data_IF_298829374107
#
_entry.id   IF_298829374107
#
_cell.length_a   1.000
_cell.length_b   1.000
_cell.length_c   1.000
_cell.angle_alpha   90.00
_cell.angle_beta   90.00
_cell.angle_gamma   90.00
#
_symmetry.space_group_name_H-M   'P 1'
#
loop_
_entity.id
_entity.type
_entity.pdbx_description
1 polymer ?
#
# COMPACT_ATOMS: atom_id res chain seq x y z
N UNK A 1 3.81 -4.96 -10.45
CA UNK A 1 4.54 -4.16 -9.46
C UNK A 1 4.82 -5.59 -8.07
N UNK A 2 5.99 -5.38 -7.76
CA UNK A 2 6.34 -6.57 -6.10
C UNK A 2 5.54 -6.09 -5.22
N UNK A 3 5.14 -7.26 -4.21
CA UNK A 3 4.15 -7.13 -3.16
C UNK A 3 4.46 -6.18 -2.11
N UNK A 4 6.02 -5.90 -1.99
CA UNK A 4 6.81 -5.35 -1.04
C UNK A 4 6.84 -3.51 -1.46
N UNK A 5 7.11 -3.51 -2.70
CA UNK A 5 6.62 -2.12 -3.34
C UNK A 5 5.14 -1.56 -3.42
N UNK A 6 4.16 -2.50 -3.11
CA UNK A 6 2.81 -2.04 -3.48
C UNK A 6 3.06 -1.75 -1.72
N UNK A 7 3.13 -2.36 -1.02
CA UNK A 7 3.06 -2.48 0.65
C UNK A 7 3.89 -0.81 1.01
N UNK A 8 5.27 -0.85 0.50
CA UNK A 8 5.71 0.69 0.66
C UNK A 8 4.88 2.08 0.19
N UNK A 9 4.54 1.74 -1.13
CA UNK A 9 3.80 2.82 -1.48
C UNK A 9 2.84 3.42 -0.77
N UNK A 10 2.16 2.82 -0.30
CA UNK A 10 1.35 2.52 0.91
C UNK A 10 1.68 3.34 2.09
N UNK A 11 2.68 2.72 2.91
CA UNK A 11 3.16 3.47 4.21
C UNK A 11 4.02 4.51 3.75
N UNK A 12 4.29 4.63 2.29
CA UNK A 12 5.29 6.27 2.46
C UNK A 12 4.51 7.30 1.68
N UNK A 13 2.95 7.07 1.68
CA UNK A 13 2.57 7.90 1.05
C UNK A 13 2.27 8.39 -0.31
N UNK A 14 2.96 7.32 -1.50
CA UNK A 14 3.26 7.33 -2.36
C UNK A 14 1.87 7.30 -2.86
N UNK A 15 1.08 6.06 -2.79
CA UNK A 15 -0.26 5.93 -3.07
C UNK A 15 -1.59 7.16 -3.18
N UNK A 16 -1.40 8.22 -1.92
CA UNK A 16 -1.95 9.12 -2.06
C UNK A 16 -1.54 10.21 -2.73
N UNK A 17 -0.18 10.15 -2.81
CA UNK A 17 0.43 11.44 -4.24
C UNK A 17 0.06 11.05 -5.36
N UNK A 18 0.02 9.24 -5.62
CA UNK A 18 -0.52 9.07 -7.44
C UNK A 18 -2.30 9.29 -7.95
N UNK A 19 -2.74 8.96 -6.55
CA UNK A 19 -4.84 9.36 -6.15
C UNK A 19 -4.81 10.56 -6.48
N UNK A 20 -4.16 11.78 -5.76
CA UNK A 20 -4.63 13.24 -5.97
C UNK A 20 -4.11 13.58 -7.21
N UNK A 21 -2.61 13.14 -8.33
CA UNK A 21 -2.37 13.56 -9.55
C UNK A 21 -3.67 13.02 -10.17
N UNK A 22 -3.87 11.27 -10.22
CA UNK A 22 -5.26 11.00 -11.08
C UNK A 22 -6.28 12.04 -11.14
N UNK A 23 -7.11 12.33 -9.41
CA UNK A 23 -7.88 13.15 -9.53
C UNK A 23 -7.92 14.37 -9.96
N UNK A 24 -6.87 15.13 -10.07
CA UNK A 24 -6.69 16.33 -10.55
C UNK A 24 -6.52 16.18 -12.34
N UNK A 25 -6.11 15.23 -12.82
CA UNK A 25 -6.13 14.94 -14.23
C UNK A 25 -7.80 14.03 -14.99
N UNK A 26 -8.23 13.73 -13.70
CA UNK A 26 -9.62 13.00 -13.89
C UNK A 26 -10.69 14.46 -13.76
N UNK A 27 -10.41 15.71 -12.81
CA UNK A 27 -11.32 17.04 -13.16
C UNK A 27 -10.89 18.24 -14.31
N UNK A 28 -9.62 17.75 -14.57
CA UNK A 28 -9.32 18.48 -15.74
C UNK A 28 -9.54 17.82 -17.69
N UNK A 29 -10.30 17.15 -17.21
CA UNK A 29 -10.66 15.69 -18.22
C UNK A 29 -12.49 15.86 -17.90
N UNK A 30 -12.88 16.93 -17.34
CA UNK A 30 -14.41 16.70 -17.38
C UNK A 30 -15.20 15.78 -16.23
N UNK A 31 -14.68 15.24 -15.08
CA UNK A 31 -14.42 14.13 -14.64
C UNK A 31 -14.61 12.81 -14.76
N UNK A 32 -13.90 12.44 -16.00
CA UNK A 32 -13.81 10.86 -16.31
C UNK A 32 -12.15 10.68 -16.79
N UNK A 33 -11.45 10.11 -17.17
CA UNK A 33 -10.49 9.63 -17.40
C UNK A 33 -10.38 9.20 -18.68
N UNK A 34 -9.53 10.28 -20.22
CA UNK A 34 -9.30 10.30 -21.45
C UNK A 34 -8.85 8.84 -21.65
N UNK A 35 -7.90 8.24 -20.70
CA UNK A 35 -6.91 7.73 -20.67
C UNK A 35 -7.58 6.25 -20.16
N UNK A 36 -7.35 5.49 -20.60
CA UNK A 36 -7.63 4.00 -20.11
C UNK A 36 -6.58 3.78 -19.25
N UNK A 37 -5.21 3.96 -19.19
CA UNK A 37 -4.27 3.80 -18.38
C UNK A 37 -4.05 4.44 -17.17
N UNK A 38 -4.99 5.51 -17.05
CA UNK A 38 -4.73 6.44 -15.76
C UNK A 38 -5.85 5.81 -15.25
N UNK A 39 -6.95 5.58 -15.77
CA UNK A 39 -8.24 4.57 -15.26
C UNK A 39 -7.63 3.91 -14.19
N UNK A 40 -7.10 2.89 -15.29
CA UNK A 40 -6.60 1.70 -14.61
C UNK A 40 -5.40 1.77 -13.10
N UNK A 41 -4.45 2.59 -13.30
CA UNK A 41 -3.97 3.11 -12.22
C UNK A 41 -4.48 3.68 -11.06
N UNK A 42 -5.75 4.82 -11.38
CA UNK A 42 -6.81 5.06 -10.34
C UNK A 42 -7.09 3.78 -9.98
N UNK A 43 -7.95 3.16 -10.49
CA UNK A 43 -8.41 1.56 -9.72
C UNK A 43 -7.56 1.36 -8.83
N UNK A 44 -6.25 0.90 -9.19
CA UNK A 44 -5.23 0.29 -8.74
C UNK A 44 -4.83 0.60 -7.70
N UNK A 45 -4.59 2.22 -7.62
CA UNK A 45 -4.17 2.99 -5.99
C UNK A 45 -5.45 2.96 -5.19
N UNK A 46 -6.92 3.43 -5.77
CA UNK A 46 -8.00 3.58 -4.82
C UNK A 46 -7.80 1.98 -3.82
N UNK A 47 -7.85 0.27 -4.61
CA UNK A 47 -7.94 -0.63 -4.20
C UNK A 47 -6.87 -0.90 -3.17
N UNK A 48 -5.49 -0.53 -3.64
CA UNK A 48 -4.89 -0.40 -2.77
C UNK A 48 -4.34 0.04 -1.07
N UNK A 49 -5.51 1.65 -1.16
CA UNK A 49 -5.68 2.39 -0.42
C UNK A 49 -6.92 1.68 0.79
N UNK A 50 -7.80 1.00 -0.09
CA UNK A 50 -8.93 0.58 0.58
C UNK A 50 -8.79 -0.33 1.39
N UNK A 51 -7.96 -2.02 0.95
CA UNK A 51 -7.42 -2.94 1.37
C UNK A 51 -6.73 -2.83 2.58
N UNK A 52 -5.72 -2.03 2.63
CA UNK A 52 -4.63 -1.57 3.52
C UNK A 52 -5.20 -0.67 4.97
N UNK A 53 -5.84 0.16 4.34
CA UNK A 53 -6.93 1.16 5.64
C UNK A 53 -7.52 0.49 5.96
N UNK A 54 -8.37 -1.12 5.77
CA UNK A 54 -9.90 -1.72 6.07
C UNK A 54 -8.95 -2.55 7.19
N UNK A 55 -7.71 -2.74 6.51
CA UNK A 55 -6.66 -3.97 7.65
C UNK A 55 -5.97 -2.95 9.20
N UNK A 56 -5.24 -1.81 8.40
CA UNK A 56 -4.43 -1.26 9.24
C UNK A 56 -5.46 -0.48 10.22
N UNK A 57 -6.83 0.02 10.24
CA UNK A 57 -7.48 0.44 11.24
C UNK A 57 -8.24 -0.99 12.15
N UNK A 58 -7.71 -2.08 11.90
CA UNK A 58 -7.73 -3.09 12.96
C UNK A 58 -6.52 -3.36 13.60
N UNK A 59 -5.35 -2.61 13.65
CA UNK A 59 -4.55 -2.80 14.44
C UNK A 59 -4.24 -1.65 15.22
N UNK A 60 -3.45 -2.02 16.10
CA UNK A 60 -2.65 -0.92 17.40
C UNK A 60 -1.69 -0.10 16.53
N UNK A 61 -2.24 1.42 17.06
CA UNK A 61 -1.19 2.39 16.49
C UNK A 61 0.10 2.25 16.22
N UNK A 62 0.67 1.47 17.12
CA UNK A 62 2.18 1.27 17.16
C UNK A 62 2.54 0.27 16.78
N UNK A 63 1.98 -1.12 15.85
CA UNK A 63 2.38 -2.29 15.21
C UNK A 63 2.02 -1.41 13.47
N UNK A 64 1.09 -0.22 13.60
CA UNK A 64 0.54 0.40 12.28
C UNK A 64 2.36 1.61 12.23
N UNK A 65 2.41 1.82 13.27
CA UNK A 65 3.74 2.59 12.88
C UNK A 65 4.95 1.46 12.88
N UNK A 66 5.24 0.75 13.26
CA UNK A 66 6.28 -0.38 13.34
C UNK A 66 6.37 -0.42 11.72
N UNK A 67 5.24 -1.19 10.82
CA UNK A 67 5.40 -1.38 9.94
C UNK A 67 5.53 -0.15 8.71
N UNK A 68 5.35 1.13 9.14
CA UNK A 68 5.46 1.90 8.37
C UNK A 68 7.33 2.09 8.39
N UNK A 69 7.62 1.90 9.51
CA UNK A 69 9.03 2.01 9.85
C UNK A 69 9.90 1.12 9.32
N UNK A 70 9.83 -0.16 8.98
CA UNK A 70 10.59 -0.99 8.58
C UNK A 70 9.51 -0.73 7.06
N UNK A 71 8.63 -0.16 6.62
CA UNK A 71 8.74 -0.06 4.84
C UNK A 71 9.73 1.09 4.36
N UNK A 72 9.54 2.06 5.04
CA UNK A 72 10.11 3.91 4.63
C UNK A 72 10.49 3.61 5.09
N UNK A 73 11.75 3.35 6.30
CA UNK A 73 12.74 3.87 6.55
C UNK A 73 13.48 2.73 7.15
N UNK A 74 13.41 1.05 6.32
CA UNK A 74 14.16 0.01 6.16
C UNK A 74 14.58 -0.45 7.76
N UNK A 75 14.21 -0.21 8.67
CA UNK A 75 14.72 -0.21 9.65
C UNK A 75 14.03 -2.37 10.14
N UNK A 76 14.88 -3.07 10.68
CA UNK A 76 14.23 -4.41 10.39
C UNK A 76 13.43 -4.71 11.71
N UNK A 77 12.91 -5.71 11.48
CA UNK A 77 11.71 -6.22 12.91
C UNK A 77 12.46 -6.49 14.16
N UNK A 78 14.00 -7.03 13.83
CA UNK A 78 14.49 -7.85 15.23
C UNK A 78 14.34 -6.46 16.24
N UNK A 79 14.19 -5.00 15.86
CA UNK A 79 14.66 -3.91 16.90
C UNK A 79 13.00 -3.59 17.77
N UNK A 80 11.89 -4.39 17.67
CA UNK A 80 10.79 -4.32 17.74
C UNK A 80 10.32 -5.50 18.53
N UNK A 81 10.94 -6.49 18.47
CA UNK A 81 10.71 -7.77 18.97
C UNK A 81 10.36 -7.66 20.71
N UNK A 82 9.17 -8.04 21.27
CA UNK A 82 9.31 -7.69 22.89
C UNK A 82 8.86 -6.40 22.98
N UNK A 83 9.42 -5.89 22.59
CA UNK A 83 8.72 -4.26 22.59
C UNK A 83 7.92 -3.46 22.39
N UNK A 84 7.38 -3.68 20.86
CA UNK A 84 5.82 -3.59 19.93
C UNK A 84 4.98 -4.45 20.11
N UNK A 85 5.35 -6.07 19.79
CA UNK A 85 4.90 -6.77 19.91
C UNK A 85 5.22 -8.41 20.09
N UNK A 86 4.88 -9.66 20.15
CA UNK A 86 5.29 -10.73 20.70
C UNK A 86 5.75 -10.82 19.22
N UNK A 87 6.94 -11.57 18.79
CA UNK A 87 7.74 -11.49 17.70
C UNK A 87 6.90 -12.20 16.44
N UNK A 88 6.25 -13.31 16.85
CA UNK A 88 5.15 -14.04 16.40
C UNK A 88 3.70 -13.06 15.68
N UNK A 89 3.08 -12.02 16.68
CA UNK A 89 2.54 -11.30 16.68
C UNK A 89 2.59 -10.17 15.03
N UNK A 90 4.12 -9.76 15.25
CA UNK A 90 4.87 -8.92 13.90
C UNK A 90 4.94 -9.76 12.72
N UNK A 91 5.34 -11.05 12.56
CA UNK A 91 5.14 -12.07 11.89
C UNK A 91 3.94 -12.08 10.73
N UNK A 92 2.56 -12.51 11.54
CA UNK A 92 1.43 -12.71 11.36
C UNK A 92 1.16 -11.49 10.56
N UNK A 93 1.32 -10.09 11.10
CA UNK A 93 0.94 -8.85 10.53
C UNK A 93 1.61 -8.78 9.33
N UNK A 94 2.57 -8.66 9.06
CA UNK A 94 3.62 -8.67 7.76
C UNK A 94 3.02 -10.06 6.76
N UNK A 95 3.18 -10.98 7.48
CA UNK A 95 2.46 -11.97 6.47
C UNK A 95 1.22 -11.22 5.93
N UNK A 96 0.16 -11.42 6.60
CA UNK A 96 -0.98 -10.49 6.47
C UNK A 96 -0.99 -9.30 5.30
N UNK A 97 -0.20 -8.70 5.34
CA UNK A 97 0.40 -7.49 4.69
C UNK A 97 0.71 -8.55 3.27
N UNK A 98 1.22 -9.04 3.33
CA UNK A 98 1.79 -9.33 1.58
C UNK A 98 0.92 -10.19 0.83
N UNK A 99 0.02 -10.76 1.92
CA UNK A 99 -1.44 -11.57 1.64
C UNK A 99 -2.60 -10.48 0.71
N UNK A 100 -2.37 -9.73 1.22
CA UNK A 100 -3.49 -8.57 1.14
C UNK A 100 -2.40 -7.91 -0.20
N UNK A 101 -1.72 -7.66 -0.64
CA UNK A 101 -0.79 -6.91 -1.35
C UNK A 101 -1.06 -8.12 -2.49
N UNK A 102 -0.68 -8.98 -2.66
CA UNK A 102 -1.18 -10.52 -3.55
C UNK A 102 -2.36 -10.31 -4.60
N UNK A 103 -3.11 -10.21 -3.37
CA UNK A 103 -4.66 -10.07 -3.91
C UNK A 103 -5.65 -8.84 -4.28
N UNK A 104 -4.55 -7.73 -4.67
CA UNK A 104 -4.76 -6.66 -5.54
C UNK A 104 -4.35 -7.21 -6.81
N UNK A 105 -5.42 -7.13 -7.31
CA UNK A 105 -5.30 -6.80 -9.36
C UNK A 105 -4.58 -6.64 -8.98
N UNK A 106 -3.45 -6.64 -10.41
CA UNK A 106 -2.42 -5.32 -11.19
C UNK A 106 -3.04 -5.45 -12.55
N UNK A 107 -3.43 -4.43 -13.19
CA UNK A 107 -3.53 -4.17 -14.89
C UNK A 107 -1.71 -4.61 -14.90
N UNK A 108 -1.82 -5.49 -16.34
CA UNK A 108 -1.05 -6.20 -16.80
C UNK A 108 0.41 -5.10 -17.34
N UNK A 109 -0.29 -3.93 -17.44
CA UNK A 109 0.85 -2.65 -17.67
C UNK A 109 1.85 -2.53 -16.92
N UNK A 110 1.26 -2.59 -15.17
CA UNK A 110 1.73 -2.30 -14.15
C UNK A 110 3.04 -3.96 -13.74
N UNK A 111 2.58 -4.54 -14.48
CA UNK A 111 3.08 -6.09 -14.22
C UNK A 111 4.51 -5.94 -14.83
N UNK A 112 4.82 -5.15 -15.81
CA UNK A 112 5.92 -5.28 -17.15
C UNK A 112 6.89 -4.47 -15.93
N UNK A 113 6.88 -3.49 -15.36
CA UNK A 113 7.94 -2.37 -15.11
C UNK A 113 8.25 -2.94 -13.51
N UNK A 114 8.57 -4.07 -13.02
CA UNK A 114 8.56 -4.90 -12.00
C UNK A 114 9.54 -5.79 -11.57
#
# INVERSE_FOLDING_TARGET
MKQRHIIGHYFTGYADWALKGLEYLKQEEGGHFSNRYAEENYNFWIEVRRVFDDYTATLPPEIVQMQHDHYKRRKPFGEYYNIVAPTAVIQEVNNELNRLAKSIEQPERIKQFS
#
